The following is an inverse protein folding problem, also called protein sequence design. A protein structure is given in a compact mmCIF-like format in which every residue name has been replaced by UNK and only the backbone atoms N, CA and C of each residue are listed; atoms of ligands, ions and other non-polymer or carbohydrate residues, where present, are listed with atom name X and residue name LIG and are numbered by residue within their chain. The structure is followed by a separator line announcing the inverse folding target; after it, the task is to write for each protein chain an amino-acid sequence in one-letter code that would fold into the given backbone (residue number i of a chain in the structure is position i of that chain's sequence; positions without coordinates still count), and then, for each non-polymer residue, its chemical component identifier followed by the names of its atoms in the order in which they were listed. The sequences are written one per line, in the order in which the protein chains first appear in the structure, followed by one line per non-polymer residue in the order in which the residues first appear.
data_IF_794847769438
#
_entry.id   IF_794847769438
#
_cell.length_a   1.000
_cell.length_b   1.000
_cell.length_c   1.000
_cell.angle_alpha   90.00
_cell.angle_beta   90.00
_cell.angle_gamma   90.00
#
_symmetry.space_group_name_H-M   'P 1'
#
loop_
_entity.id
_entity.type
_entity.pdbx_description
1 polymer ?
#
# COMPACT_ATOMS: atom_id res chain seq x y z
N UNK A 1 17.54 -21.07 17.66
CA UNK A 1 18.52 -20.18 17.84
C UNK A 1 18.38 -19.09 19.40
N UNK A 2 17.83 -18.83 19.86
CA UNK A 2 17.52 -17.72 20.86
C UNK A 2 18.39 -15.86 20.45
N UNK A 3 17.71 -15.73 20.00
CA UNK A 3 18.38 -13.87 19.98
C UNK A 3 18.62 -13.04 21.31
N UNK A 4 19.47 -13.11 21.33
CA UNK A 4 20.58 -12.42 22.83
C UNK A 4 19.56 -11.21 22.82
N UNK A 5 18.28 -10.94 23.46
CA UNK A 5 17.44 -9.78 23.77
C UNK A 5 18.78 -8.95 24.32
N UNK A 6 19.37 -7.23 23.45
CA UNK A 6 19.69 -6.73 24.17
C UNK A 6 19.16 -5.97 25.27
N UNK A 7 19.68 -6.09 26.27
CA UNK A 7 19.08 -5.01 27.61
C UNK A 7 18.46 -3.76 27.17
N UNK A 8 17.39 -3.35 27.63
CA UNK A 8 16.61 -2.10 27.42
C UNK A 8 17.82 -1.34 27.58
N UNK A 9 17.92 0.35 27.48
CA UNK A 9 18.76 0.80 27.73
C UNK A 9 17.71 1.33 28.92
N UNK A 10 18.28 2.09 30.41
CA UNK A 10 17.65 2.48 31.29
C UNK A 10 17.39 4.47 30.94
N UNK A 11 16.21 4.42 30.10
CA UNK A 11 16.07 5.69 29.62
C UNK A 11 15.66 6.27 31.42
N UNK A 12 16.74 7.25 31.69
CA UNK A 12 16.08 8.14 32.81
C UNK A 12 15.69 9.03 32.17
N UNK A 13 14.40 9.05 33.51
CA UNK A 13 13.42 9.70 33.35
C UNK A 13 13.91 11.29 33.51
N UNK A 14 13.64 12.56 33.27
CA UNK A 14 13.90 14.06 33.49
C UNK A 14 13.06 14.32 34.58
N UNK A 15 13.56 14.23 35.94
CA UNK A 15 12.60 14.53 37.01
C UNK A 15 12.70 15.70 36.78
N UNK A 16 10.90 16.47 36.41
CA UNK A 16 10.44 17.67 35.94
C UNK A 16 9.20 17.28 34.90
N UNK A 17 8.80 16.80 33.85
CA UNK A 17 8.33 16.34 32.95
C UNK A 17 7.07 15.50 33.58
N UNK A 18 6.08 15.77 34.12
CA UNK A 18 4.74 15.16 34.09
C UNK A 18 4.38 14.11 32.77
N UNK A 19 3.92 12.73 33.19
CA UNK A 19 3.69 12.08 32.23
C UNK A 19 2.17 12.84 31.72
N UNK A 20 1.60 13.00 30.57
CA UNK A 20 0.39 13.11 30.61
C UNK A 20 -0.38 11.90 29.97
N UNK A 21 0.10 10.84 29.93
CA UNK A 21 -0.40 9.77 29.43
C UNK A 21 0.57 8.56 30.42
N UNK A 22 0.21 8.57 31.34
CA UNK A 22 0.99 7.11 32.77
C UNK A 22 0.58 6.14 32.12
N UNK A 23 -0.48 5.38 31.67
CA UNK A 23 -0.63 4.09 30.97
C UNK A 23 -0.63 4.07 29.48
N UNK A 24 0.62 4.49 28.75
CA UNK A 24 0.64 4.17 27.47
C UNK A 24 1.68 3.39 27.42
N UNK A 25 1.33 2.99 26.17
CA UNK A 25 2.19 1.35 25.30
C UNK A 25 2.46 2.14 24.20
N UNK A 26 3.64 1.66 24.06
CA UNK A 26 4.21 1.87 22.36
C UNK A 26 4.10 0.15 21.66
N UNK A 27 3.98 0.58 20.59
CA UNK A 27 3.93 -1.06 19.51
C UNK A 27 4.36 -0.52 18.10
N UNK A 28 5.30 -1.22 17.80
CA UNK A 28 6.03 -1.28 16.44
C UNK A 28 5.98 -2.50 15.68
N UNK A 29 5.11 -2.25 14.67
CA UNK A 29 4.73 -3.24 13.72
C UNK A 29 5.34 -3.73 12.51
N UNK A 30 6.05 -4.69 12.73
CA UNK A 30 6.44 -5.35 11.23
C UNK A 30 5.70 -6.28 10.14
N UNK A 31 6.17 -7.04 8.96
CA UNK A 31 5.10 -7.65 8.87
C UNK A 31 4.67 -8.97 9.07
N UNK A 32 5.86 -9.84 10.42
CA UNK A 32 5.15 -10.90 10.81
C UNK A 32 5.49 -10.68 12.03
N UNK A 33 6.23 -9.80 12.65
CA UNK A 33 5.98 -9.63 13.88
C UNK A 33 5.48 -8.23 14.68
N UNK A 34 5.16 -8.35 15.76
CA UNK A 34 4.70 -6.73 16.68
C UNK A 34 5.56 -6.85 17.81
N UNK A 35 6.51 -6.01 17.82
CA UNK A 35 6.79 -5.47 19.08
C UNK A 35 5.98 -4.59 19.71
N UNK A 36 6.21 -4.71 21.23
CA UNK A 36 5.15 -3.78 22.03
C UNK A 36 5.99 -3.58 23.64
N UNK A 37 6.02 -1.89 24.00
CA UNK A 37 6.41 -2.12 25.05
C UNK A 37 5.49 -1.35 25.80
N UNK A 38 5.09 -1.30 27.58
CA UNK A 38 4.20 -1.62 28.78
C UNK A 38 5.42 -0.81 29.81
N UNK A 39 6.42 -0.51 29.28
CA UNK A 39 7.05 0.26 30.62
C UNK A 39 7.17 -0.64 31.81
N UNK A 40 6.94 0.24 32.98
CA UNK A 40 7.08 -0.66 34.31
C UNK A 40 6.32 -1.10 35.10
N UNK A 41 5.15 -1.45 33.69
CA UNK A 41 3.81 -1.99 34.31
C UNK A 41 3.90 -3.69 34.14
N UNK A 42 4.90 -4.43 33.98
CA UNK A 42 5.44 -5.51 33.40
C UNK A 42 6.69 -5.83 33.87
N UNK A 43 7.13 -6.93 34.70
CA UNK A 43 8.60 -7.44 34.91
C UNK A 43 8.91 -7.51 33.83
N UNK A 44 8.79 -8.00 32.63
CA UNK A 44 9.05 -8.26 30.92
C UNK A 44 8.30 -7.33 30.19
N UNK A 45 8.81 -6.07 30.33
CA UNK A 45 8.23 -4.71 29.42
C UNK A 45 8.25 -4.68 28.21
N UNK A 46 8.91 -5.55 27.21
CA UNK A 46 8.88 -5.79 25.88
C UNK A 46 8.70 -7.18 25.64
N UNK A 47 7.30 -7.06 25.29
CA UNK A 47 7.48 -8.30 24.13
C UNK A 47 6.95 -8.31 22.58
N UNK A 48 7.45 -9.59 22.15
CA UNK A 48 7.08 -10.08 20.61
C UNK A 48 5.71 -10.80 20.62
N UNK A 49 5.18 -10.27 19.76
CA UNK A 49 3.66 -11.24 19.18
C UNK A 49 4.49 -11.33 17.81
N UNK A 50 3.48 -12.39 17.30
CA UNK A 50 2.94 -12.91 15.82
C UNK A 50 1.97 -11.81 15.41
N UNK A 51 2.09 -12.06 13.83
CA UNK A 51 0.80 -10.68 13.19
C UNK A 51 -0.40 -11.42 13.13
N UNK A 52 -0.36 -13.18 13.43
CA UNK A 52 -1.64 -14.13 13.29
C UNK A 52 -2.79 -13.23 14.57
N UNK A 53 -3.92 -13.43 13.83
CA UNK A 53 -5.52 -12.70 14.78
C UNK A 53 -5.36 -13.40 16.17
N UNK A 54 -4.86 -14.53 16.51
CA UNK A 54 -4.57 -15.12 17.99
C UNK A 54 -3.92 -14.27 18.68
N UNK A 55 -2.50 -14.13 18.02
CA UNK A 55 -1.64 -13.38 18.59
C UNK A 55 -1.60 -11.75 18.83
N UNK A 56 -2.17 -11.67 18.04
CA UNK A 56 -2.62 -10.30 18.34
C UNK A 56 -4.21 -9.73 19.24
N UNK A 57 -5.03 -11.10 19.67
CA UNK A 57 -5.74 -10.86 20.29
C UNK A 57 -5.04 -10.91 21.99
N UNK A 58 -4.19 -12.13 21.86
CA UNK A 58 -3.00 -12.12 23.34
C UNK A 58 -2.29 -11.14 23.29
N UNK A 59 -1.97 -10.36 22.41
CA UNK A 59 -1.33 -9.00 22.86
C UNK A 59 -2.44 -8.03 23.52
N UNK A 60 -3.62 -7.72 23.12
CA UNK A 60 -4.67 -6.98 23.42
C UNK A 60 -4.88 -7.31 24.96
N UNK A 61 -5.27 -9.13 25.34
CA UNK A 61 -5.01 -9.07 26.69
C UNK A 61 -4.13 -8.67 27.12
N UNK A 62 -2.93 -9.00 27.17
CA UNK A 62 -1.78 -8.64 27.68
C UNK A 62 -1.69 -7.00 28.18
N UNK A 63 -1.91 -6.44 27.11
CA UNK A 63 -2.04 -5.27 27.30
C UNK A 63 -3.03 -4.72 28.59
N UNK A 64 -4.47 -5.14 28.17
CA UNK A 64 -5.26 -4.80 29.67
C UNK A 64 -4.93 -5.34 30.46
N UNK A 65 -4.12 -6.33 30.60
CA UNK A 65 -3.50 -6.72 32.15
C UNK A 65 -3.06 -5.59 32.63
N UNK A 66 -1.73 -5.30 31.66
CA UNK A 66 -0.97 -4.53 32.50
C UNK A 66 -1.33 -3.37 32.96
N UNK A 67 -2.99 -3.06 32.71
CA UNK A 67 -3.57 -1.47 32.68
C UNK A 67 -3.68 -0.57 31.73
N UNK A 68 -2.81 -0.86 30.43
CA UNK A 68 -2.97 0.05 29.31
C UNK A 68 -4.09 0.43 28.65
N UNK A 69 -4.05 1.68 28.74
CA UNK A 69 -5.67 2.66 28.00
C UNK A 69 -5.27 2.71 26.95
N UNK A 70 -4.39 3.76 26.30
CA UNK A 70 -3.49 4.29 25.00
C UNK A 70 -2.27 3.63 25.13
N UNK A 71 -2.14 3.15 23.40
CA UNK A 71 -1.14 2.86 22.69
C UNK A 71 -0.50 3.76 21.49
N UNK A 72 0.53 4.12 21.19
CA UNK A 72 1.27 4.84 20.24
C UNK A 72 1.68 3.60 18.55
N UNK A 73 1.13 3.91 17.88
CA UNK A 73 2.16 2.61 16.88
C UNK A 73 2.35 3.76 15.37
N UNK A 74 2.88 2.98 14.76
CA UNK A 74 3.23 3.88 13.44
C UNK A 74 2.11 3.40 12.51
N UNK A 75 1.88 3.95 11.19
CA UNK A 75 1.22 3.85 10.20
C UNK A 75 1.66 3.11 8.97
N UNK A 76 2.40 2.30 8.98
CA UNK A 76 3.50 2.08 8.10
C UNK A 76 2.84 0.90 7.40
N UNK A 77 2.02 1.15 5.96
CA UNK A 77 1.42 0.46 4.74
C UNK A 77 0.46 0.15 5.52
N UNK A 78 -0.16 -1.25 5.69
CA UNK A 78 -1.54 -1.70 5.87
C UNK A 78 -1.54 -2.29 7.33
N UNK A 79 -0.23 -2.70 7.87
CA UNK A 79 0.12 -3.85 8.83
C UNK A 79 -1.00 -2.77 10.43
N UNK A 80 -1.16 -1.88 9.92
CA UNK A 80 -1.49 -1.16 11.12
C UNK A 80 -3.26 -1.92 11.52
N UNK A 81 -4.03 -1.85 10.41
CA UNK A 81 -5.09 -1.99 10.60
C UNK A 81 -5.66 -2.88 11.43
N UNK A 82 -5.07 -4.19 11.18
CA UNK A 82 -6.01 -5.38 11.87
C UNK A 82 -5.56 -5.50 13.89
N UNK A 83 -4.01 -4.97 13.54
CA UNK A 83 -3.80 -4.94 15.34
C UNK A 83 -4.83 -3.42 15.77
N UNK A 84 -4.66 -1.98 15.17
CA UNK A 84 -6.12 -1.64 15.31
C UNK A 84 -7.35 -1.28 15.84
N UNK A 85 -7.97 -2.34 14.67
CA UNK A 85 -8.94 -3.21 15.42
C UNK A 85 -9.66 -3.79 16.14
N UNK A 86 -8.05 -4.53 16.69
CA UNK A 86 -8.53 -5.91 17.51
C UNK A 86 -8.34 -5.17 19.18
N UNK A 87 -7.32 -3.66 18.90
CA UNK A 87 -6.89 -2.85 20.25
C UNK A 87 -8.27 -1.96 20.65
N UNK A 88 -9.20 -1.37 19.83
CA UNK A 88 -10.18 -0.95 19.92
C UNK A 88 -11.58 -1.57 19.99
N UNK A 89 -11.43 -2.88 19.79
CA UNK A 89 -12.94 -3.55 20.22
C UNK A 89 -12.36 -4.25 21.59
N UNK A 90 -11.48 -4.32 22.43
CA UNK A 90 -10.85 -4.41 23.39
C UNK A 90 -10.98 -3.04 24.63
N UNK A 91 -11.32 -1.84 23.59
CA UNK A 91 -11.29 -0.46 24.62
C UNK A 91 -10.15 0.20 24.90
N UNK A 92 -8.90 0.12 23.97
CA UNK A 92 -7.70 0.65 24.11
C UNK A 92 -7.26 1.20 23.13
N UNK A 93 -7.25 2.62 23.52
CA UNK A 93 -7.67 3.91 22.40
C UNK A 93 -5.70 4.20 21.58
N UNK A 94 -6.26 3.95 20.48
CA UNK A 94 -5.04 3.71 19.31
C UNK A 94 -4.65 5.14 18.64
N UNK A 95 -3.37 5.74 19.22
CA UNK A 95 -3.17 6.72 18.23
C UNK A 95 -1.90 6.56 17.39
N UNK A 96 -2.17 6.26 15.94
CA UNK A 96 -1.38 6.35 14.82
C UNK A 96 -0.92 7.09 14.56
N UNK A 97 0.73 7.43 14.47
CA UNK A 97 1.38 8.03 14.09
C UNK A 97 2.10 8.09 12.66
N UNK A 98 2.67 9.16 12.51
CA UNK A 98 3.53 9.29 10.80
C UNK A 98 4.53 8.95 10.94
N UNK A 99 5.42 7.83 10.64
CA UNK A 99 6.48 7.30 11.10
C UNK A 99 7.78 8.63 10.37
N UNK A 100 7.66 9.41 9.64
CA UNK A 100 8.54 10.95 9.64
C UNK A 100 8.25 11.50 11.06
N UNK A 101 7.45 11.63 11.81
CA UNK A 101 7.64 12.52 12.96
C UNK A 101 8.12 11.61 14.09
N UNK A 102 8.09 10.15 14.23
CA UNK A 102 8.45 9.21 15.15
C UNK A 102 10.44 9.31 14.41
N UNK A 103 10.83 9.12 13.57
CA UNK A 103 12.31 8.98 13.15
C UNK A 103 13.06 10.22 13.46
N UNK A 104 13.00 10.67 14.19
CA UNK A 104 13.35 12.11 14.03
C UNK A 104 14.59 12.15 14.91
N UNK A 105 15.12 10.95 15.58
CA UNK A 105 16.35 10.71 16.37
C UNK A 105 17.09 9.92 15.27
N UNK A 106 18.31 10.42 15.11
CA UNK A 106 19.17 9.29 14.62
C UNK A 106 20.13 8.26 15.53
N UNK A 107 20.66 7.03 15.25
CA UNK A 107 21.23 5.92 16.08
C UNK A 107 20.27 5.26 16.20
N UNK A 108 18.78 4.75 16.19
CA UNK A 108 18.24 3.68 16.14
C UNK A 108 18.01 2.60 15.19
N UNK A 109 18.51 1.32 15.36
CA UNK A 109 18.35 0.26 14.65
C UNK A 109 17.69 -1.04 15.52
N UNK A 110 16.57 -1.30 15.96
CA UNK A 110 15.79 -2.16 16.63
C UNK A 110 14.52 -1.74 16.90
N UNK A 111 13.42 -3.16 16.73
CA UNK A 111 12.27 -2.42 16.64
C UNK A 111 12.09 -2.56 18.59
N UNK A 112 13.14 -3.50 18.98
CA UNK A 112 12.68 -2.76 20.68
C UNK A 112 12.85 -1.52 21.07
N UNK A 113 14.24 -0.81 20.60
CA UNK A 113 13.98 0.81 20.74
C UNK A 113 12.78 1.67 20.10
N UNK A 114 12.57 1.19 19.20
CA UNK A 114 11.51 1.66 18.15
C UNK A 114 10.05 1.83 18.86
N UNK A 115 9.74 0.58 19.89
CA UNK A 115 8.15 0.56 20.56
C UNK A 115 8.78 1.02 21.87
N UNK A 116 9.81 1.28 22.54
CA UNK A 116 10.32 1.68 23.67
C UNK A 116 10.10 3.43 23.51
N UNK A 117 10.81 3.77 22.38
CA UNK A 117 10.46 5.33 22.04
C UNK A 117 9.24 5.66 21.81
N UNK A 118 8.43 4.94 21.31
CA UNK A 118 6.61 5.48 20.88
C UNK A 118 5.97 5.49 22.02
N UNK A 119 6.45 4.29 22.99
CA UNK A 119 5.31 4.70 24.54
C UNK A 119 6.04 6.03 25.05
N UNK A 120 7.39 6.52 25.06
CA UNK A 120 7.96 7.35 25.91
C UNK A 120 6.96 8.54 24.89
N UNK A 121 7.22 9.00 23.97
CA UNK A 121 6.98 10.09 23.06
C UNK A 121 5.74 10.25 23.48
N UNK A 122 4.81 8.86 23.48
CA UNK A 122 3.36 9.37 23.80
C UNK A 122 2.76 9.29 24.99
N UNK A 123 3.61 8.94 26.08
CA UNK A 123 3.80 9.35 27.63
C UNK A 123 3.65 10.77 27.93
N UNK A 124 4.47 11.45 27.28
CA UNK A 124 4.57 12.48 26.81
C UNK A 124 3.49 13.46 26.39
N UNK A 125 3.01 13.04 25.25
CA UNK A 125 1.78 13.86 24.38
C UNK A 125 3.02 14.40 23.39
N UNK A 126 3.82 13.90 22.95
CA UNK A 126 4.70 14.43 22.00
C UNK A 126 4.65 13.96 20.87
N UNK A 127 3.74 12.65 20.34
CA UNK A 127 2.81 12.53 19.19
C UNK A 127 1.50 13.26 18.81
N UNK A 128 1.55 13.46 17.51
CA UNK A 128 0.55 14.43 17.15
C UNK A 128 -0.19 12.79 16.42
N UNK A 129 -1.70 12.65 16.62
CA UNK A 129 -2.29 11.80 16.25
C UNK A 129 -2.59 12.33 14.72
N UNK A 130 -2.52 11.08 13.85
CA UNK A 130 -2.34 11.14 12.61
C UNK A 130 -4.13 11.11 12.38
N UNK A 131 -4.63 11.73 11.62
CA UNK A 131 -6.14 12.17 10.98
C UNK A 131 -6.80 10.42 10.84
N UNK A 132 -7.64 9.46 11.12
CA UNK A 132 -8.18 8.50 10.74
C UNK A 132 -9.76 8.99 10.40
N UNK A 133 -10.39 9.01 9.20
CA UNK A 133 -11.80 8.85 8.65
C UNK A 133 -12.45 8.07 9.04
N UNK A 134 -14.03 8.35 9.79
CA UNK A 134 -15.21 7.69 10.25
C UNK A 134 -14.85 6.08 9.29
N UNK A 135 -14.83 5.62 9.92
CA UNK A 135 -15.43 3.82 9.30
C UNK A 135 -15.65 3.41 7.89
N UNK A 136 -17.23 3.98 7.85
CA UNK A 136 -17.83 4.55 6.21
C UNK A 136 -16.81 5.51 5.02
N UNK A 137 -16.32 5.93 5.42
CA UNK A 137 -15.54 7.46 4.54
C UNK A 137 -14.50 6.25 4.02
N UNK A 138 -13.51 5.77 5.26
CA UNK A 138 -12.34 4.85 4.95
C UNK A 138 -12.53 3.45 4.16
N UNK A 139 -13.86 3.36 4.11
CA UNK A 139 -14.26 2.47 3.11
C UNK A 139 -14.18 3.06 1.79
N UNK A 140 -15.12 3.72 1.77
CA UNK A 140 -15.08 5.20 0.49
C UNK A 140 -13.97 5.19 -0.17
N UNK A 141 -12.98 5.40 0.76
CA UNK A 141 -11.82 6.17 0.24
C UNK A 141 -10.82 5.00 -0.46
N UNK A 142 -11.17 3.49 0.04
CA UNK A 142 -10.45 2.31 -0.10
C UNK A 142 -11.15 1.86 -1.68
N UNK A 143 -12.33 2.09 -1.62
CA UNK A 143 -12.55 1.75 -3.46
C UNK A 143 -12.37 3.02 -3.92
N UNK A 144 -12.14 3.70 -3.92
CA UNK A 144 -12.08 5.07 -4.79
C UNK A 144 -10.50 4.85 -5.23
N UNK A 145 -9.73 4.50 -4.05
CA UNK A 145 -8.21 4.28 -4.61
C UNK A 145 -7.68 2.70 -5.25
N UNK A 146 -8.55 1.86 -5.55
CA UNK A 146 -8.93 0.86 -6.00
C UNK A 146 -9.21 0.91 -6.79
N UNK A 147 -10.30 1.80 -7.68
CA UNK A 147 -11.18 2.32 -9.14
C UNK A 147 -10.18 3.18 -9.47
N UNK A 148 -8.94 4.05 -9.06
CA UNK A 148 -8.22 4.58 -9.53
C UNK A 148 -7.02 3.86 -10.01
N UNK A 149 -6.44 2.98 -9.43
CA UNK A 149 -5.39 2.13 -9.59
C UNK A 149 -5.75 0.95 -10.64
N UNK A 150 -7.45 0.37 -10.66
CA UNK A 150 -7.86 -0.30 -11.91
C UNK A 150 -7.66 0.81 -13.53
N UNK A 151 -8.06 2.36 -13.28
CA UNK A 151 -7.98 2.71 -14.59
C UNK A 151 -6.07 3.16 -15.04
N UNK A 152 -5.46 3.70 -13.64
CA UNK A 152 -4.24 3.70 -13.91
C UNK A 152 -3.25 1.77 -14.72
N UNK A 153 -4.18 1.35 -14.56
CA UNK A 153 -3.53 0.18 -15.15
C UNK A 153 -3.66 -0.14 -16.54
N UNK A 154 -5.45 -0.03 -16.81
CA UNK A 154 -5.94 0.04 -17.78
C UNK A 154 -5.58 0.84 -18.98
N UNK A 155 -4.69 2.15 -18.44
CA UNK A 155 -3.98 3.03 -19.08
C UNK A 155 -2.78 2.41 -19.64
N UNK A 156 -2.08 1.76 -18.60
CA UNK A 156 -0.90 1.13 -19.16
C UNK A 156 -0.88 -0.19 -20.00
N UNK A 157 -1.66 -0.83 -19.79
CA UNK A 157 -2.34 -1.66 -20.85
C UNK A 157 -2.47 -1.34 -22.59
N UNK A 158 -3.12 0.38 -22.23
CA UNK A 158 -3.78 0.83 -23.66
C UNK A 158 -1.89 1.44 -24.44
N UNK A 159 -1.34 1.76 -23.26
CA UNK A 159 0.29 2.21 -24.00
C UNK A 159 0.86 1.06 -24.45
N UNK A 160 1.12 -0.30 -23.63
CA UNK A 160 1.72 -1.21 -24.16
C UNK A 160 1.12 -1.54 -25.69
N UNK A 161 -0.16 -1.89 -25.49
CA UNK A 161 -0.49 -2.30 -26.83
C UNK A 161 -0.36 -1.35 -28.39
N UNK A 162 -0.30 0.10 -28.28
CA UNK A 162 -0.15 0.99 -28.95
C UNK A 162 1.41 0.64 -29.55
N UNK A 163 2.64 0.70 -28.04
CA UNK A 163 4.01 0.57 -28.60
C UNK A 163 4.04 -0.73 -29.43
N UNK A 164 3.19 -1.71 -29.25
CA UNK A 164 3.32 -3.22 -30.16
C UNK A 164 3.26 -2.67 -31.08
N UNK A 165 1.59 -2.27 -31.20
CA UNK A 165 1.58 -1.64 -32.86
C UNK A 165 3.04 -1.06 -33.53
N UNK A 166 3.27 -0.03 -32.74
CA UNK A 166 4.35 1.13 -33.20
C UNK A 166 5.63 -0.20 -33.88
N UNK A 167 5.85 -0.94 -32.71
CA UNK A 167 7.03 -2.18 -32.84
C UNK A 167 6.55 -2.77 -34.23
N UNK A 168 5.42 -3.48 -34.91
CA UNK A 168 4.84 -3.92 -35.92
C UNK A 168 5.10 -2.96 -36.91
N UNK A 169 5.06 -1.36 -36.90
CA UNK A 169 4.81 -0.77 -37.95
C UNK A 169 3.83 -0.46 -38.22
N UNK A 170 2.41 -0.45 -37.46
CA UNK A 170 0.85 -0.16 -37.22
C UNK A 170 0.90 0.85 -36.95
N UNK A 171 0.30 1.91 -37.19
CA UNK A 171 0.22 3.11 -36.61
C UNK A 171 -1.34 3.07 -36.52
N UNK A 172 -2.20 2.49 -35.85
CA UNK A 172 -3.55 2.23 -35.90
C UNK A 172 -4.22 3.69 -35.03
N UNK A 173 -3.51 4.24 -33.94
CA UNK A 173 -3.82 5.45 -33.37
C UNK A 173 -3.72 6.55 -34.07
N UNK A 174 -3.43 6.59 -35.32
CA UNK A 174 -3.37 8.00 -36.08
C UNK A 174 -4.57 7.25 -36.89
N UNK A 175 -5.85 6.12 -37.06
CA UNK A 175 -6.26 5.99 -37.72
C UNK A 175 -7.93 5.93 -37.26
N UNK A 176 -7.81 5.58 -35.63
CA UNK A 176 -8.78 5.20 -34.98
C UNK A 176 -8.89 6.26 -33.81
N UNK A 177 -9.44 6.71 -33.15
CA UNK A 177 -9.55 7.95 -31.77
C UNK A 177 -9.17 6.59 -30.44
N UNK A 178 -9.37 5.40 -30.65
CA UNK A 178 -9.66 4.17 -29.13
C UNK A 178 -9.46 3.11 -30.18
N UNK A 179 -7.93 2.26 -29.24
CA UNK A 179 -7.73 1.02 -29.97
C UNK A 179 -8.89 0.56 -29.14
N UNK A 180 -9.23 0.67 -27.87
CA UNK A 180 -10.04 0.12 -27.41
C UNK A 180 -11.31 -0.30 -27.30
N UNK A 181 -11.94 0.93 -28.19
CA UNK A 181 -13.26 1.02 -28.69
C UNK A 181 -13.71 -0.50 -29.96
N UNK A 182 -14.62 -0.77 -29.77
CA UNK A 182 -15.05 -2.01 -30.69
C UNK A 182 -14.73 -2.13 -31.86
N UNK A 183 -13.95 -1.25 -32.36
CA UNK A 183 -13.82 -1.27 -34.10
C UNK A 183 -12.23 -1.68 -33.70
N UNK A 184 -11.62 -0.73 -32.83
CA UNK A 184 -10.20 -1.08 -32.30
C UNK A 184 -10.13 -2.22 -32.09
N UNK A 185 -10.79 -2.97 -30.95
CA UNK A 185 -10.37 -4.45 -30.40
C UNK A 185 -10.80 -5.46 -31.74
N UNK A 186 -11.88 -5.15 -32.69
CA UNK A 186 -12.09 -6.05 -33.84
C UNK A 186 -10.89 -6.10 -34.82
N UNK A 187 -10.17 -5.20 -35.02
CA UNK A 187 -8.91 -5.15 -35.60
C UNK A 187 -7.67 -5.56 -35.02
N UNK A 188 -7.26 -5.19 -33.70
CA UNK A 188 -6.77 -5.96 -32.94
C UNK A 188 -6.67 -7.78 -32.96
N UNK A 189 -7.91 -7.94 -32.43
CA UNK A 189 -8.18 -9.52 -32.62
C UNK A 189 -7.90 -10.19 -33.42
N UNK A 190 -8.02 -9.29 -35.01
CA UNK A 190 -7.77 -9.43 -36.24
C UNK A 190 -5.81 -10.10 -36.04
N UNK A 191 -5.59 -8.88 -36.33
CA UNK A 191 -4.03 -8.74 -35.90
C UNK A 191 -3.72 -9.83 -35.53
N UNK A 192 -4.23 -9.98 -34.11
CA UNK A 192 -3.33 -11.34 -33.28
C UNK A 192 -3.78 -12.48 -34.05
N UNK A 193 -4.83 -12.75 -34.46
CA UNK A 193 -5.34 -14.59 -35.14
C UNK A 193 -4.11 -14.12 -36.92
N UNK A 194 -3.35 -13.58 -36.77
CA UNK A 194 -2.25 -13.38 -38.10
C UNK A 194 -3.15 -13.18 -39.19
N UNK A 195 -3.86 -12.09 -39.19
CA UNK A 195 -4.62 -11.32 -40.28
C UNK A 195 -3.52 -10.03 -41.01
N UNK A 196 -2.96 -10.29 -41.95
CA UNK A 196 -1.92 -9.05 -42.55
C UNK A 196 -2.70 -8.23 -43.54
N UNK A 197 -3.79 -8.15 -43.91
CA UNK A 197 -4.35 -7.87 -45.20
C UNK A 197 -5.16 -6.36 -45.02
N UNK A 198 -5.02 -5.54 -45.16
CA UNK A 198 -4.77 -3.79 -44.88
C UNK A 198 -6.60 -4.08 -45.13
N UNK A 199 -6.69 -4.50 -46.29
CA UNK A 199 -7.94 -4.26 -47.00
C UNK A 199 -9.16 -5.11 -45.83
N UNK A 200 -8.69 -6.21 -45.32
CA UNK A 200 -9.73 -6.65 -44.74
C UNK A 200 -9.22 -6.31 -43.25
N UNK A 201 -8.73 -5.13 -42.75
CA UNK A 201 -8.47 -4.84 -41.36
C UNK A 201 -9.14 -3.55 -41.46
N UNK A 202 -8.67 -3.10 -42.57
CA UNK A 202 -9.96 -1.42 -43.11
C UNK A 202 -11.17 -2.19 -43.19
N UNK A 203 -12.06 -3.24 -43.54
CA UNK A 203 -12.83 -3.51 -43.51
C UNK A 203 -13.50 -3.23 -41.94
N UNK A 204 -13.58 -3.59 -40.95
CA UNK A 204 -13.54 -3.55 -39.56
C UNK A 204 -14.09 -1.75 -39.67
N UNK A 205 -13.26 -0.84 -39.92
CA UNK A 205 -13.25 0.56 -39.94
C UNK A 205 -14.76 0.96 -40.45
N UNK A 206 -15.16 0.63 -41.40
CA UNK A 206 -15.76 0.79 -42.12
C UNK A 206 -17.81 0.98 -42.23
N UNK A 207 -18.12 0.03 -40.68
CA UNK A 207 -19.04 -0.69 -40.51
C UNK A 207 -19.90 0.78 -39.99
N UNK A 208 -19.36 1.61 -39.47
CA UNK A 208 -20.23 2.53 -39.03
C UNK A 208 -20.21 4.03 -38.94
N UNK A 209 -19.13 5.03 -39.92
CA UNK A 209 -19.16 5.75 -40.73
C UNK A 209 -18.16 6.30 -41.84
N UNK A 210 -18.50 7.55 -43.07
CA UNK A 210 -17.87 7.09 -43.97
C UNK A 210 -16.35 8.36 -43.43
N UNK A 211 -15.63 7.66 -42.66
CA UNK A 211 -14.59 8.87 -43.07
C UNK A 211 -13.71 9.05 -43.91
N UNK A 212 -12.70 10.24 -43.63
CA UNK A 212 -11.67 10.58 -44.29
C UNK A 212 -10.87 9.57 -44.84
N UNK A 213 -10.61 9.43 -46.10
CA UNK A 213 -9.83 8.49 -46.42
C UNK A 213 -8.91 7.95 -46.18
N UNK A 214 -8.10 6.92 -45.60
CA UNK A 214 -7.09 6.35 -44.80
C UNK A 214 -6.10 6.33 -46.08
N UNK A 215 -5.22 7.26 -45.46
CA UNK A 215 -3.74 7.08 -46.33
C UNK A 215 -3.64 6.03 -46.78
N UNK A 216 -3.36 5.46 -47.56
CA UNK A 216 -2.70 3.92 -47.98
C UNK A 216 -1.12 3.67 -47.68
N UNK A 217 -0.63 4.91 -46.73
CA UNK A 217 0.71 5.04 -46.59
C UNK A 217 0.55 4.36 -44.49
N UNK A 218 -0.63 4.19 -44.06
CA UNK A 218 -0.66 4.26 -42.54
C UNK A 218 -0.26 2.77 -42.60
N UNK A 219 -0.79 1.76 -43.42
CA UNK A 219 -0.90 0.60 -43.22
C UNK A 219 0.20 -0.68 -43.89
N UNK A 220 1.34 -0.08 -44.26
CA UNK A 220 2.70 0.08 -44.48
C UNK A 220 3.51 -0.82 -43.56
N UNK A 221 3.04 -2.04 -42.81
CA UNK A 221 3.51 -2.78 -42.22
C UNK A 221 4.80 -3.58 -42.58
N UNK A 222 6.08 -3.92 -42.07
CA UNK A 222 6.82 -4.89 -42.50
C UNK A 222 6.71 -6.25 -42.44
N UNK A 223 6.18 -7.07 -43.61
CA UNK A 223 5.57 -8.53 -43.69
C UNK A 223 6.98 -9.40 -43.27
N UNK A 224 8.07 -9.23 -42.73
CA UNK A 224 9.07 -10.19 -41.24
C UNK A 224 8.54 -10.63 -40.25
N UNK A 225 8.86 -11.57 -40.51
CA UNK A 225 8.54 -12.48 -39.36
C UNK A 225 9.89 -12.56 -38.26
N UNK A 226 9.52 -11.23 -37.32
CA UNK A 226 10.71 -11.10 -36.22
C UNK A 226 9.90 -10.57 -34.72
N UNK A 227 9.34 -11.73 -33.89
CA UNK A 227 8.80 -10.82 -33.09
C UNK A 227 9.52 -11.44 -32.01
N UNK A 228 9.93 -11.15 -30.99
CA UNK A 228 10.83 -11.14 -29.91
C UNK A 228 9.77 -10.95 -29.09
N UNK A 229 9.17 -11.75 -28.51
CA UNK A 229 8.27 -12.10 -27.09
C UNK A 229 9.03 -12.27 -26.10
N UNK A 230 9.43 -11.16 -25.69
CA UNK A 230 9.96 -11.04 -23.73
C UNK A 230 9.27 -10.60 -23.37
#
# INVERSE_FOLDING_TARGET
MRKKIKKAIPFRYHDGLSQLRPNAGGIDIGASEVWVDVGNKDADPVRMFETFTADLNRMGDWLKSCGIETVAMESTGVFWIPVCQILEAKGIEVYLVNARQAKNVSGRKSDILDCQWLRILHSYGLLPASFRPAKDIGVLRSYMRHRQMLVEYGAAHVQHMQKALTQMNLQLHHVISDITGSTGMKILRAIVAGERDRKRLAAHECARKPMRKPSRRLWKGTTERSIYLH
#
